data_IF_140767544147
#
_entry.id   IF_140767544147
#
_cell.length_a   1.000
_cell.length_b   1.000
_cell.length_c   1.000
_cell.angle_alpha   90.00
_cell.angle_beta   90.00
_cell.angle_gamma   90.00
#
_symmetry.space_group_name_H-M   'P 1'
#
loop_
_entity.id
_entity.type
_entity.pdbx_description
1 polymer ?
#
# COMPACT_ATOMS: atom_id res chain seq x y z
N UNK A 1 -1.48 -73.20 8.83
CA UNK A 1 -0.86 -71.67 8.82
C UNK A 1 -1.34 -70.69 7.71
N UNK A 2 -2.49 -69.79 8.13
CA UNK A 2 -2.79 -68.78 6.93
C UNK A 2 -3.65 -67.90 7.81
N UNK A 3 -2.93 -66.09 8.51
CA UNK A 3 -2.97 -65.46 9.06
C UNK A 3 -3.68 -64.43 7.81
N UNK A 4 -4.55 -64.17 7.92
CA UNK A 4 -5.35 -63.31 6.98
C UNK A 4 -4.79 -61.69 7.98
N UNK A 5 -4.41 -60.90 6.85
CA UNK A 5 -4.05 -59.62 7.68
C UNK A 5 -5.32 -58.26 7.28
N UNK A 6 -5.82 -58.04 8.02
CA UNK A 6 -6.66 -56.90 7.98
C UNK A 6 -6.07 -55.45 7.68
N UNK A 7 -6.49 -55.17 6.46
CA UNK A 7 -5.29 -53.63 5.83
C UNK A 7 -6.18 -52.80 6.27
N UNK A 8 -6.30 -51.49 7.48
CA UNK A 8 -6.33 -50.57 8.04
C UNK A 8 -6.10 -49.66 6.81
N UNK A 9 -6.83 -48.52 6.29
CA UNK A 9 -6.33 -47.81 5.61
C UNK A 9 -6.94 -46.45 6.38
N UNK A 10 -5.98 -45.88 6.27
CA UNK A 10 -5.88 -44.34 6.85
C UNK A 10 -6.45 -43.22 6.33
N UNK A 11 -7.57 -42.18 6.13
CA UNK A 11 -8.50 -41.36 5.87
C UNK A 11 -7.46 -40.07 6.09
N UNK A 12 -6.86 -39.66 4.86
CA UNK A 12 -6.07 -38.75 5.14
C UNK A 12 -7.19 -37.81 4.32
N UNK A 13 -7.45 -36.85 5.60
CA UNK A 13 -8.37 -35.78 5.34
C UNK A 13 -7.61 -34.52 4.70
N UNK A 14 -7.22 -34.11 3.46
CA UNK A 14 -6.40 -32.99 3.21
C UNK A 14 -7.38 -32.03 3.49
N UNK A 15 -6.99 -31.25 4.13
CA UNK A 15 -7.58 -29.42 4.75
C UNK A 15 -6.99 -28.87 3.69
N UNK A 16 -7.51 -28.46 3.01
CA UNK A 16 -7.06 -27.79 1.40
C UNK A 16 -7.46 -26.09 1.86
N UNK A 17 -6.25 -25.90 2.71
CA UNK A 17 -6.89 -23.93 2.88
C UNK A 17 -6.41 -23.21 1.47
N UNK A 18 -7.27 -22.90 0.89
CA UNK A 18 -7.24 -22.15 -0.74
C UNK A 18 -7.41 -20.72 -0.10
N UNK A 19 -5.85 -20.58 -0.22
CA UNK A 19 -5.69 -19.41 0.17
C UNK A 19 -6.51 -18.10 -1.14
N UNK A 20 -7.28 -17.63 -0.51
CA UNK A 20 -8.24 -16.65 -1.46
C UNK A 20 -6.99 -15.52 -2.02
N UNK A 21 -6.53 -15.52 -3.38
CA UNK A 21 -5.52 -14.76 -4.21
C UNK A 21 -6.86 -12.95 -4.12
N UNK A 22 -6.82 -12.55 -3.26
CA UNK A 22 -7.45 -11.00 -3.21
C UNK A 22 -7.10 -10.47 -4.38
N UNK A 23 -7.79 -9.88 -5.48
CA UNK A 23 -7.60 -8.98 -6.53
C UNK A 23 -7.12 -7.48 -6.08
N UNK A 24 -6.37 -7.07 -4.98
CA UNK A 24 -6.45 -6.14 -4.46
C UNK A 24 -4.79 -5.24 -4.95
N UNK A 25 -5.06 -4.19 -4.93
CA UNK A 25 -3.61 -3.41 -4.90
C UNK A 25 -2.92 -2.24 -4.37
N UNK A 26 -1.79 -1.90 -4.48
CA UNK A 26 -1.31 -0.26 -4.62
C UNK A 26 -0.62 -0.12 -5.78
N UNK A 27 -1.23 1.17 -5.88
CA UNK A 27 -0.55 1.49 -6.98
C UNK A 27 0.53 2.91 -6.99
N UNK A 28 1.55 3.44 -7.14
CA UNK A 28 2.09 4.73 -7.68
C UNK A 28 2.29 5.19 -9.00
N UNK A 29 1.66 6.31 -9.03
CA UNK A 29 2.00 6.45 -10.49
C UNK A 29 3.37 7.05 -11.23
N UNK A 30 3.56 7.44 -12.50
CA UNK A 30 4.85 8.02 -12.90
C UNK A 30 4.34 9.47 -13.28
N UNK A 31 5.70 10.70 -12.41
CA UNK A 31 5.65 11.39 -12.91
C UNK A 31 6.84 12.25 -14.03
N UNK A 32 6.80 12.87 -14.74
CA UNK A 32 7.82 14.11 -15.53
C UNK A 32 7.39 15.35 -14.91
N UNK A 33 8.58 16.40 -14.66
CA UNK A 33 8.69 17.70 -14.16
C UNK A 33 10.07 18.09 -14.94
N UNK A 34 10.69 19.53 -14.55
CA UNK A 34 11.71 19.83 -14.99
C UNK A 34 12.31 20.13 -13.31
N UNK A 35 13.67 20.64 -13.25
CA UNK A 35 14.52 20.53 -12.31
C UNK A 35 14.08 21.57 -11.70
N UNK A 36 14.02 21.26 -10.32
CA UNK A 36 13.55 22.38 -9.38
C UNK A 36 11.79 22.82 -9.31
N UNK A 37 11.53 21.94 -10.22
CA UNK A 37 9.61 21.75 -9.99
C UNK A 37 9.08 20.80 -9.64
N UNK A 38 7.89 21.02 -8.77
CA UNK A 38 7.26 19.75 -7.97
C UNK A 38 6.51 19.05 -9.03
N UNK A 39 6.66 17.81 -8.88
CA UNK A 39 5.68 16.64 -9.56
C UNK A 39 4.74 16.09 -8.99
N UNK A 40 4.20 15.51 -9.32
CA UNK A 40 2.93 14.72 -8.75
C UNK A 40 2.42 13.14 -8.85
N UNK A 41 3.00 12.69 -8.10
CA UNK A 41 2.89 10.97 -7.72
C UNK A 41 1.82 10.39 -7.61
N UNK A 42 0.87 10.24 -7.95
CA UNK A 42 -0.75 9.22 -6.99
C UNK A 42 -0.54 7.82 -7.19
N UNK A 43 -0.88 8.04 -5.69
CA UNK A 43 -1.35 6.63 -4.69
C UNK A 43 -2.84 6.28 -5.21
N UNK A 44 -2.85 5.29 -5.61
CA UNK A 44 -3.87 4.56 -5.93
C UNK A 44 -4.17 3.16 -5.40
N UNK A 45 -5.94 2.70 -5.24
CA UNK A 45 -6.05 1.49 -4.63
C UNK A 45 -6.44 1.01 -6.23
N UNK A 46 -6.47 -0.50 -6.23
CA UNK A 46 -7.55 -1.12 -6.73
C UNK A 46 -7.85 -2.28 -5.99
N UNK A 47 -9.13 -2.78 -5.90
CA UNK A 47 -9.86 -3.31 -4.93
C UNK A 47 -11.23 -4.25 -5.68
N UNK A 48 -11.43 -5.28 -5.67
CA UNK A 48 -12.37 -6.55 -5.91
C UNK A 48 -13.72 -5.74 -5.29
N UNK A 49 -13.33 -5.52 -3.81
CA UNK A 49 -14.19 -5.25 -2.19
C UNK A 49 -14.16 -3.81 -1.81
N UNK A 50 -15.02 -3.65 -1.12
CA UNK A 50 -14.66 -1.85 -0.47
C UNK A 50 -13.69 -1.85 1.01
N UNK A 51 -12.74 -1.14 0.79
CA UNK A 51 -11.71 -0.90 1.74
C UNK A 51 -12.15 -0.08 2.80
N UNK A 52 -11.36 -0.63 4.04
CA UNK A 52 -11.84 -0.07 5.11
C UNK A 52 -10.52 1.08 5.96
N UNK A 53 -9.23 0.52 5.21
CA UNK A 53 -8.07 0.99 5.54
C UNK A 53 -7.02 1.32 4.74
N UNK A 54 -6.03 1.31 5.18
CA UNK A 54 -5.11 1.21 4.58
C UNK A 54 -3.51 1.64 5.26
N UNK A 55 -2.36 1.48 4.88
CA UNK A 55 -1.38 1.63 5.41
C UNK A 55 -0.20 1.48 4.03
N UNK A 56 0.16 2.90 3.78
CA UNK A 56 1.34 2.45 2.52
C UNK A 56 2.47 3.48 3.33
N UNK A 57 4.25 2.79 2.85
CA UNK A 57 4.93 3.14 3.35
C UNK A 57 5.44 2.89 1.75
N UNK A 58 6.35 4.56 1.45
CA UNK A 58 6.87 4.04 -0.17
C UNK A 58 8.75 5.02 0.34
N UNK A 59 9.76 4.71 -0.93
CA UNK A 59 11.07 5.64 -0.71
C UNK A 59 11.43 5.61 -2.13
N UNK A 60 12.01 6.68 -2.17
CA UNK A 60 12.81 7.40 -3.49
C UNK A 60 14.31 7.70 -2.81
N UNK A 61 15.35 7.72 -4.13
CA UNK A 61 16.79 8.21 -3.96
C UNK A 61 16.58 9.62 -3.64
N UNK A 62 16.79 10.23 -2.15
CA UNK A 62 16.44 11.73 -1.80
C UNK A 62 17.64 12.55 -2.78
N UNK A 63 19.17 12.17 -3.57
CA UNK A 63 20.10 12.88 -4.13
C UNK A 63 18.96 13.41 -5.80
N UNK A 64 18.01 12.40 -5.69
CA UNK A 64 17.02 12.98 -7.20
C UNK A 64 15.91 13.87 -7.22
N UNK A 65 15.45 13.94 -5.71
CA UNK A 65 14.29 14.57 -5.26
C UNK A 65 13.92 14.88 -3.88
N UNK A 66 13.26 15.43 -3.75
CA UNK A 66 12.82 15.94 -2.04
C UNK A 66 11.63 15.88 -1.67
N UNK A 67 11.22 14.85 -0.87
CA UNK A 67 9.36 14.79 -0.54
C UNK A 67 9.26 16.50 0.02
N UNK A 68 7.85 16.90 -0.62
CA UNK A 68 7.09 18.08 -0.05
C UNK A 68 6.11 17.91 0.22
N UNK A 69 5.60 17.14 -0.23
CA UNK A 69 4.15 16.77 0.67
C UNK A 69 3.10 15.39 0.36
N UNK A 70 2.43 14.98 0.96
CA UNK A 70 1.46 13.82 0.44
C UNK A 70 0.10 14.01 1.01
N UNK A 71 -0.24 14.84 0.16
CA UNK A 71 -1.97 14.83 0.20
C UNK A 71 -3.02 14.20 0.13
N UNK A 72 -4.19 13.57 0.91
CA UNK A 72 -5.16 12.87 0.95
C UNK A 72 -5.86 13.34 -0.46
N UNK A 73 -6.87 12.92 -1.05
CA UNK A 73 -7.28 12.98 -2.34
C UNK A 73 -9.48 13.22 -1.42
N UNK A 74 -9.71 13.66 -2.54
CA UNK A 74 -11.49 13.36 -1.90
C UNK A 74 -11.87 12.25 -1.54
N UNK A 75 -10.99 11.00 -2.11
CA UNK A 75 -11.73 9.86 -1.68
C UNK A 75 -11.76 9.62 -0.64
N UNK A 76 -10.98 10.23 0.59
CA UNK A 76 -10.49 9.81 2.15
C UNK A 76 -11.04 10.96 2.71
N UNK A 77 -12.04 12.25 1.69
CA UNK A 77 -12.61 13.71 2.72
C UNK A 77 -13.62 13.34 3.95
N UNK A 78 -14.10 11.89 3.79
CA UNK A 78 -14.86 11.38 5.03
C UNK A 78 -14.28 10.66 6.24
N UNK A 79 -12.43 9.97 5.99
CA UNK A 79 -12.36 8.92 6.67
C UNK A 79 -11.65 9.91 7.84
N UNK A 80 -12.79 9.04 8.80
CA UNK A 80 -12.40 8.91 10.06
C UNK A 80 -10.39 9.69 11.23
N UNK A 81 -9.60 8.78 10.28
CA UNK A 81 -8.22 9.23 10.56
C UNK A 81 -7.62 8.80 9.19
N UNK A 82 -6.64 10.39 8.82
CA UNK A 82 -5.83 10.17 7.91
C UNK A 82 -4.42 10.86 8.63
N UNK A 83 -3.44 10.17 8.84
CA UNK A 83 -2.13 10.47 9.48
C UNK A 83 -1.45 10.03 7.97
N UNK A 84 -0.35 11.71 7.80
CA UNK A 84 0.51 10.97 6.90
C UNK A 84 1.62 11.95 7.76
N UNK A 85 3.16 11.40 7.11
CA UNK A 85 4.65 11.75 7.10
C UNK A 85 5.08 11.62 5.80
N UNK A 86 6.04 12.78 5.43
CA UNK A 86 6.98 13.37 4.54
C UNK A 86 7.93 13.85 4.78
N UNK A 87 9.05 13.25 4.59
CA UNK A 87 10.31 13.61 4.76
C UNK A 87 11.22 13.65 3.17
N UNK A 88 12.50 13.90 3.07
CA UNK A 88 13.20 14.14 2.09
C UNK A 88 13.18 12.62 1.01
N UNK A 89 12.91 11.72 1.42
CA UNK A 89 13.36 10.40 1.19
C UNK A 89 11.88 9.42 1.20
N UNK A 90 11.27 9.92 1.63
CA UNK A 90 9.68 8.89 1.77
C UNK A 90 8.67 9.37 2.55
N UNK A 91 7.84 8.44 2.11
CA UNK A 91 6.46 9.03 2.93
C UNK A 91 5.93 8.18 3.01
N UNK A 92 4.74 8.28 3.99
CA UNK A 92 4.01 7.05 5.39
C UNK A 92 2.75 7.77 5.29
N UNK A 93 1.52 7.39 4.95
CA UNK A 93 0.29 7.20 5.05
C UNK A 93 -0.48 6.16 5.25
N UNK A 94 -1.17 6.54 6.94
CA UNK A 94 -1.97 5.23 7.41
C UNK A 94 -3.52 6.28 7.85
N UNK A 95 -4.52 5.39 7.13
CA UNK A 95 -5.61 5.96 7.36
C UNK A 95 -7.14 4.81 7.80
N UNK A 96 -7.56 5.27 8.39
CA UNK A 96 -8.71 4.40 8.99
C UNK A 96 -10.05 5.17 8.79
N UNK A 97 -11.01 4.51 8.20
CA UNK A 97 -12.27 5.34 7.32
C UNK A 97 -13.30 5.42 8.26
N UNK A 98 -13.34 4.11 9.09
CA UNK A 98 -14.43 4.51 10.51
C UNK A 98 -13.88 3.80 11.33
N UNK A 99 -14.17 4.30 12.23
CA UNK A 99 -13.72 4.01 13.69
C UNK A 99 -14.97 3.60 14.92
N UNK A 100 -16.33 4.29 14.33
CA UNK A 100 -17.44 4.44 15.13
C UNK A 100 -18.76 4.13 14.69
N UNK A 101 -18.94 2.96 13.41
CA UNK A 101 -19.92 2.82 12.62
C UNK A 101 -20.93 3.70 12.21
N UNK A 102 -20.86 4.82 12.15
CA UNK A 102 -21.53 5.92 11.90
C UNK A 102 -21.05 6.69 10.32
N UNK A 103 -20.00 6.66 10.46
CA UNK A 103 -19.83 7.34 9.01
C UNK A 103 -19.59 6.25 7.72
N UNK A 104 -19.22 7.56 6.56
CA UNK A 104 -18.62 6.23 5.60
C UNK A 104 -17.93 4.86 6.13
N UNK A 105 -18.47 3.60 5.99
CA UNK A 105 -18.14 2.27 6.51
C UNK A 105 -16.73 1.88 6.12
N UNK A 106 -16.09 2.68 4.56
CA UNK A 106 -15.48 1.98 3.47
C UNK A 106 -15.11 3.33 2.34
N UNK A 107 -14.03 3.09 1.89
CA UNK A 107 -13.66 3.51 -0.16
C UNK A 107 -14.20 2.50 -0.37
N UNK A 108 -15.33 2.68 -1.66
CA UNK A 108 -15.83 1.87 -2.24
C UNK A 108 -14.93 0.92 -3.62
N UNK A 109 -15.15 -0.36 -3.45
CA UNK A 109 -14.74 -1.02 -4.34
C UNK A 109 -14.53 -0.58 -5.98
N UNK A 110 -13.30 -1.03 -6.61
CA UNK A 110 -13.01 -0.64 -8.22
C UNK A 110 -11.24 0.36 -8.13
N UNK A 111 -10.97 0.82 -8.45
CA UNK A 111 -9.79 2.11 -8.60
C UNK A 111 -10.14 3.46 -8.21
N UNK A 112 -9.09 3.93 -7.14
CA UNK A 112 -9.68 5.00 -6.66
C UNK A 112 -7.90 5.75 -6.24
N UNK A 113 -8.04 7.04 -6.83
CA UNK A 113 -6.81 7.84 -6.32
C UNK A 113 -7.20 7.88 -5.01
N UNK A 114 -6.15 7.72 -3.97
CA UNK A 114 -6.36 7.95 -2.60
C UNK A 114 -5.26 9.25 -2.38
N UNK A 115 -4.30 9.38 -2.60
CA UNK A 115 -3.04 10.42 -2.05
C UNK A 115 -2.68 10.97 -3.48
N UNK A 116 -1.66 12.19 -3.44
CA UNK A 116 -1.04 12.60 -4.28
C UNK A 116 0.16 13.04 -3.12
N UNK A 117 1.50 11.94 -3.53
CA UNK A 117 2.53 13.03 -3.39
C UNK A 117 3.55 13.60 -4.20
N UNK A 118 3.70 14.87 -3.26
CA UNK A 118 4.41 15.51 -4.01
C UNK A 118 5.56 15.94 -4.13
N UNK A 119 6.69 15.72 -5.21
CA UNK A 119 8.12 15.20 -4.92
C UNK A 119 8.62 16.79 -5.55
N UNK A 120 9.72 17.28 -5.25
CA UNK A 120 10.34 18.63 -5.72
C UNK A 120 11.54 17.79 -6.78
N UNK A 121 12.09 17.60 -7.92
CA UNK A 121 12.59 17.19 -8.89
C UNK A 121 14.12 17.77 -7.84
N UNK A 122 14.76 17.18 -8.03
CA UNK A 122 16.40 17.55 -7.61
C UNK A 122 17.16 18.84 -9.02
N UNK A 123 17.86 19.38 -8.73
CA UNK A 123 18.67 20.49 -9.07
C UNK A 123 19.53 19.85 -10.33
N UNK A 124 19.91 18.62 -10.42
CA UNK A 124 21.05 18.22 -11.17
C UNK A 124 20.61 18.42 -12.78
N UNK A 125 21.84 18.35 -13.70
CA UNK A 125 22.16 18.39 -14.65
C UNK A 125 21.95 17.19 -15.77
N UNK A 126 21.74 16.54 -15.01
CA UNK A 126 21.60 15.37 -15.86
C UNK A 126 19.53 14.71 -15.32
N UNK A 127 19.20 14.57 -16.42
CA UNK A 127 17.55 13.34 -16.35
C UNK A 127 17.81 12.32 -15.82
N UNK A 128 17.17 11.55 -14.82
CA UNK A 128 17.44 10.43 -14.31
C UNK A 128 15.69 10.09 -14.20
N UNK A 129 15.32 8.96 -14.61
CA UNK A 129 14.48 8.26 -14.03
C UNK A 129 14.71 7.83 -12.52
N UNK A 130 13.81 8.42 -11.79
CA UNK A 130 13.83 7.61 -10.26
C UNK A 130 12.68 6.70 -9.18
N UNK A 131 12.80 5.24 -9.15
CA UNK A 131 11.67 4.84 -8.66
C UNK A 131 11.28 5.56 -7.56
N UNK A 132 10.25 5.23 -7.54
CA UNK A 132 9.17 5.77 -6.00
C UNK A 132 8.54 3.85 -5.76
N UNK A 133 9.02 3.41 -4.86
CA UNK A 133 9.06 2.11 -4.21
C UNK A 133 8.14 1.88 -3.10
N UNK A 134 7.52 0.66 -2.77
CA UNK A 134 6.71 0.43 -1.84
C UNK A 134 7.61 -0.08 -1.13
N UNK A 135 7.61 0.24 0.70
CA UNK A 135 8.63 -0.21 1.52
C UNK A 135 8.03 -1.17 2.74
N UNK A 136 7.71 -2.10 2.76
CA UNK A 136 7.71 -3.21 3.89
C UNK A 136 8.64 -2.82 5.10
N UNK A 137 7.90 -2.89 6.59
CA UNK A 137 8.85 -2.80 7.53
C UNK A 137 9.86 -1.89 7.69
N UNK A 138 9.77 -0.75 7.20
CA UNK A 138 10.95 0.26 6.97
C UNK A 138 10.59 1.70 7.13
N UNK A 139 9.44 2.12 7.48
CA UNK A 139 8.86 3.62 7.82
C UNK A 139 8.06 3.55 8.99
N UNK A 140 7.72 4.51 9.86
CA UNK A 140 6.52 4.86 10.70
C UNK A 140 6.07 6.53 10.38
N UNK A 141 4.78 6.20 10.77
CA UNK A 141 4.54 7.75 10.91
C UNK A 141 5.02 8.31 12.01
N UNK A 142 5.82 8.20 12.81
CA UNK A 142 5.96 9.39 13.60
C UNK A 142 7.66 8.59 14.64
N UNK A 143 8.59 9.72 14.71
CA UNK A 143 9.62 9.06 14.92
C UNK A 143 9.75 8.12 16.34
N UNK A 144 10.42 7.36 16.01
CA UNK A 144 10.61 5.88 17.04
C UNK A 144 9.53 5.20 17.15
N UNK A 145 8.77 4.92 16.40
CA UNK A 145 7.76 4.26 15.91
C UNK A 145 7.63 2.71 15.75
N UNK A 146 6.93 1.93 15.65
CA UNK A 146 7.02 0.86 14.90
C UNK A 146 7.12 1.40 13.20
N UNK A 147 7.96 0.07 13.14
CA UNK A 147 7.96 0.45 11.07
C UNK A 147 6.55 -0.65 10.75
N UNK A 148 5.99 -0.07 9.70
CA UNK A 148 4.95 -0.09 9.10
C UNK A 148 5.40 -1.16 7.67
N UNK A 149 4.13 -2.31 7.67
CA UNK A 149 4.03 -2.32 6.50
C UNK A 149 2.85 -1.88 5.52
N UNK A 150 2.84 -2.06 4.22
CA UNK A 150 2.05 -2.06 3.11
C UNK A 150 0.77 -2.73 3.53
N UNK A 151 -0.32 -2.26 3.97
CA UNK A 151 -1.63 -3.28 3.83
C UNK A 151 -2.62 -2.48 3.66
N UNK A 152 -3.77 -3.49 3.08
CA UNK A 152 -5.13 -2.80 2.89
C UNK A 152 -6.00 -3.35 4.03
N UNK A 153 -7.21 -3.03 4.45
CA UNK A 153 -7.77 -3.60 5.55
C UNK A 153 -9.55 -3.10 4.51
N UNK A 154 -9.80 -5.14 4.35
CA UNK A 154 -10.66 -5.64 3.20
C UNK A 154 -11.46 -6.58 4.10
N UNK A 155 -13.11 -6.49 4.25
CA UNK A 155 -13.41 -7.10 4.98
C UNK A 155 -12.95 -7.48 6.28
N UNK A 156 -12.62 -6.85 7.11
CA UNK A 156 -12.15 -6.39 8.16
C UNK A 156 -10.58 -7.48 8.40
N UNK A 157 -10.28 -7.79 7.06
CA UNK A 157 -8.75 -8.51 7.29
C UNK A 157 -7.65 -7.83 6.79
N UNK A 158 -6.37 -7.33 7.67
CA UNK A 158 -5.45 -6.96 6.99
C UNK A 158 -4.69 -8.00 5.89
N UNK A 159 -4.64 -7.30 4.21
CA UNK A 159 -4.19 -7.78 3.61
C UNK A 159 -2.57 -7.22 2.93
N UNK A 160 -1.52 -7.97 3.44
CA UNK A 160 -0.25 -7.50 2.80
C UNK A 160 0.22 -8.20 2.06
N UNK A 161 1.33 -7.62 1.55
CA UNK A 161 1.81 -8.16 -0.27
C UNK A 161 2.15 -9.64 0.09
N UNK A 162 2.71 -10.50 1.24
CA UNK A 162 2.57 -12.48 1.23
C UNK A 162 0.74 -12.54 1.48
N UNK A 163 0.16 -12.06 1.64
CA UNK A 163 -1.31 -12.19 1.22
C UNK A 163 -1.97 -11.87 -0.05
N UNK A 164 -1.21 -11.55 -0.87
CA UNK A 164 -1.36 -10.83 -2.36
C UNK A 164 -1.80 -9.83 -2.74
N UNK A 165 -1.80 -9.25 -1.66
CA UNK A 165 -1.72 -7.60 -2.17
C UNK A 165 -0.46 -6.95 -3.13
N UNK A 166 -1.14 -6.57 -4.72
CA UNK A 166 -0.05 -5.68 -5.32
C UNK A 166 0.73 -4.52 -5.05
N UNK A 167 1.81 -4.34 -5.37
CA UNK A 167 2.40 -3.33 -4.90
C UNK A 167 3.28 -3.01 -6.15
N UNK A 168 2.50 -2.01 -6.89
CA UNK A 168 3.02 -1.91 -8.36
C UNK A 168 3.53 -0.06 -8.12
N UNK A 169 4.84 -0.52 -7.94
CA UNK A 169 6.09 0.90 -8.03
C UNK A 169 5.76 2.10 -9.07
N UNK A 170 5.93 3.20 -8.78
CA UNK A 170 6.09 4.26 -9.66
C UNK A 170 7.36 4.80 -9.75
N UNK A 171 7.47 6.11 -10.49
CA UNK A 171 8.49 6.53 -10.82
C UNK A 171 8.43 8.54 -10.72
N UNK A 172 9.50 9.31 -10.99
CA UNK A 172 9.30 10.73 -11.27
C UNK A 172 10.70 10.96 -12.21
N UNK A 173 10.81 11.46 -13.13
CA UNK A 173 11.86 12.31 -14.15
C UNK A 173 11.85 13.60 -14.13
#
# INVERSE_FOLDING_TARGET
>A
MKRKLLGFLPVICALVCTSTVYGQSMSLGDATGEFGTVVDVSLSLGSDNDVQGLVAAFDWDDSDGSGVDLVPSAALADADVVQTRIESGYGVMGVVVDTDGAGPVAIPAGDSVVATLKIQCGDGPAASTTAVNFQDGSYATVDGGPALDNILVVDGQSVGADDGLGLNSGSFS
#
